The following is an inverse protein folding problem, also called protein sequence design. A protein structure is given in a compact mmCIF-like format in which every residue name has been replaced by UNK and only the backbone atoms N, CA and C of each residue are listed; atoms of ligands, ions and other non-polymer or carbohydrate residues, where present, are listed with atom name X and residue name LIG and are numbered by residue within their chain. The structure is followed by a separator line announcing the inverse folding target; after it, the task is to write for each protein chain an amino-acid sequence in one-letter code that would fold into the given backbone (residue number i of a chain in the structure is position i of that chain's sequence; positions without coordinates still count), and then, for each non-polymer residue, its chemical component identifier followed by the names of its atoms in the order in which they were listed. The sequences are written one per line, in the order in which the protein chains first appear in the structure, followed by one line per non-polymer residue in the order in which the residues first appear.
data_IF_456738037806
#
_entry.id   IF_456738037806
#
_cell.length_a   1.000
_cell.length_b   1.000
_cell.length_c   1.000
_cell.angle_alpha   90.00
_cell.angle_beta   90.00
_cell.angle_gamma   90.00
#
_symmetry.space_group_name_H-M   'P 1'
#
loop_
_entity.id
_entity.type
_entity.pdbx_description
1 polymer ?
#
# COMPACT_ATOMS: atom_id res chain seq x y z
N UNK A 1 -5.24 -30.99 17.91
CA UNK A 1 -5.47 -29.81 17.27
C UNK A 1 -6.61 -29.25 16.51
N UNK A 2 -7.34 -28.73 17.33
CA UNK A 2 -8.78 -27.75 16.77
C UNK A 2 -8.17 -26.90 15.22
N UNK A 3 -8.90 -27.24 13.82
CA UNK A 3 -8.48 -26.63 13.44
C UNK A 3 -9.91 -25.67 14.08
N UNK A 4 -9.17 -24.07 13.77
CA UNK A 4 -10.08 -23.14 14.14
C UNK A 4 -11.17 -22.76 12.65
N UNK A 5 -12.19 -23.33 12.74
CA UNK A 5 -12.92 -22.88 11.57
C UNK A 5 -13.59 -21.59 11.97
N UNK A 6 -12.99 -21.01 10.89
CA UNK A 6 -13.25 -19.54 10.27
C UNK A 6 -14.23 -19.85 10.26
N UNK A 7 -15.30 -18.45 10.88
CA UNK A 7 -16.00 -17.80 10.74
C UNK A 7 -17.17 -17.81 9.40
N UNK A 8 -18.06 -19.36 8.96
CA UNK A 8 -18.40 -19.10 8.10
C UNK A 8 -19.47 -18.24 7.59
N UNK A 9 -18.53 -16.86 6.30
CA UNK A 9 -19.41 -15.56 6.01
C UNK A 9 -19.95 -15.80 5.11
N UNK A 10 -21.58 -15.94 5.12
CA UNK A 10 -22.22 -15.39 4.30
C UNK A 10 -22.04 -14.85 3.13
N UNK A 11 -22.75 -14.82 1.87
CA UNK A 11 -21.94 -14.04 0.81
C UNK A 11 -21.95 -12.50 0.96
N UNK A 12 -23.20 -12.00 1.35
CA UNK A 12 -23.35 -10.61 1.87
C UNK A 12 -21.82 -10.30 2.73
N UNK A 13 -21.36 -11.02 3.89
CA UNK A 13 -20.50 -10.61 4.87
C UNK A 13 -18.71 -10.48 4.21
N UNK A 14 -18.72 -11.43 3.11
CA UNK A 14 -17.42 -11.45 2.12
C UNK A 14 -17.33 -10.27 1.45
N UNK A 15 -18.41 -10.05 0.53
CA UNK A 15 -18.63 -8.83 -0.21
C UNK A 15 -18.17 -7.14 0.50
N UNK A 16 -19.00 -7.42 1.80
CA UNK A 16 -18.92 -5.89 2.67
C UNK A 16 -17.33 -6.30 3.39
N UNK A 17 -16.80 -6.93 3.48
CA UNK A 17 -15.28 -7.21 3.91
C UNK A 17 -14.55 -6.58 3.11
N UNK A 18 -14.61 -6.99 1.60
CA UNK A 18 -13.88 -7.04 0.35
C UNK A 18 -14.10 -5.44 0.21
N UNK A 19 -15.33 -4.97 0.23
CA UNK A 19 -15.81 -3.92 -0.04
C UNK A 19 -14.64 -2.81 0.78
N UNK A 20 -14.44 -3.12 1.86
CA UNK A 20 -13.70 -2.27 2.87
C UNK A 20 -11.96 -2.50 3.11
N UNK A 21 -11.67 -3.78 2.54
CA UNK A 21 -10.54 -3.86 1.99
C UNK A 21 -10.13 -2.53 0.81
N UNK A 22 -10.76 -3.43 0.08
CA UNK A 22 -10.39 -2.31 -1.45
C UNK A 22 -10.95 -0.69 -1.07
N UNK A 23 -11.33 -0.33 -0.34
CA UNK A 23 -11.81 1.14 0.33
C UNK A 23 -11.05 2.11 1.00
N UNK A 24 -10.07 1.02 1.98
CA UNK A 24 -9.01 1.45 2.52
C UNK A 24 -7.82 1.38 1.90
N UNK A 25 -7.45 0.69 0.85
CA UNK A 25 -6.27 0.69 -0.06
C UNK A 25 -6.19 1.83 -1.20
N UNK A 26 -7.82 1.77 -1.81
CA UNK A 26 -7.67 3.38 -2.41
C UNK A 26 -7.73 4.31 -1.47
N UNK A 27 -8.33 4.15 -0.85
CA UNK A 27 -8.44 5.58 0.56
C UNK A 27 -6.96 5.82 0.79
N UNK A 28 -6.32 5.43 1.25
CA UNK A 28 -5.25 5.14 1.57
C UNK A 28 -4.02 5.79 0.38
N UNK A 29 -4.47 5.29 -0.86
CA UNK A 29 -3.61 5.73 -2.25
C UNK A 29 -3.76 7.50 -2.56
N UNK A 30 -5.16 7.35 -2.54
CA UNK A 30 -5.50 8.74 -2.57
C UNK A 30 -5.24 9.60 -1.64
N UNK A 31 -5.30 9.50 -0.19
CA UNK A 31 -4.73 10.19 0.82
C UNK A 31 -2.85 10.97 0.70
N UNK A 32 -2.48 9.32 -0.07
CA UNK A 32 -0.49 9.51 -0.35
C UNK A 32 -0.78 10.45 -1.65
N UNK A 33 -1.60 10.45 -2.25
CA UNK A 33 -1.53 11.15 -3.95
C UNK A 33 -1.94 12.42 -3.38
N UNK A 34 -2.88 13.07 -2.84
CA UNK A 34 -3.25 14.28 -2.24
C UNK A 34 -2.24 14.66 -1.46
N UNK A 35 -1.83 14.65 -0.69
CA UNK A 35 -1.09 14.69 0.78
C UNK A 35 0.32 14.97 0.15
N UNK A 36 1.02 14.46 -0.68
CA UNK A 36 2.35 14.05 -0.97
C UNK A 36 2.66 15.22 -1.56
N UNK A 37 2.32 16.68 -2.84
CA UNK A 37 2.85 17.74 -2.71
C UNK A 37 2.90 18.61 -2.24
N UNK A 38 2.59 18.93 -0.75
CA UNK A 38 2.34 19.65 0.35
C UNK A 38 3.01 19.04 1.45
N UNK A 39 3.46 17.54 1.38
CA UNK A 39 4.01 16.75 2.74
C UNK A 39 4.82 17.43 3.66
N UNK A 40 5.90 18.47 3.22
CA UNK A 40 6.57 19.44 3.62
C UNK A 40 6.16 20.96 3.75
N UNK A 41 4.93 21.19 3.86
CA UNK A 41 4.23 22.25 3.82
C UNK A 41 3.51 23.10 5.25
N UNK A 42 3.99 23.75 5.53
CA UNK A 42 2.82 24.34 6.47
C UNK A 42 1.57 24.65 6.63
N UNK A 43 0.89 24.56 7.26
CA UNK A 43 -0.86 25.18 7.08
C UNK A 43 -0.91 26.69 6.43
N UNK A 44 -0.39 26.97 6.46
CA UNK A 44 -0.22 28.84 5.92
C UNK A 44 0.75 28.63 4.57
N UNK A 45 1.67 27.85 4.51
CA UNK A 45 2.19 27.37 2.79
C UNK A 45 1.25 26.92 2.18
N UNK A 46 0.38 25.93 2.41
CA UNK A 46 -0.43 25.24 1.96
C UNK A 46 -1.71 25.95 1.57
N UNK A 47 -2.26 27.39 2.74
CA UNK A 47 -3.11 28.42 2.30
C UNK A 47 -2.75 29.26 1.23
N UNK A 48 -1.36 29.67 1.57
CA UNK A 48 -0.84 30.12 0.31
C UNK A 48 -0.79 30.03 -1.09
N UNK A 49 -0.36 29.09 -1.13
CA UNK A 49 -0.65 28.25 -2.59
C UNK A 49 -1.84 27.86 -3.35
N UNK A 50 -2.70 27.31 -2.38
CA UNK A 50 -4.06 26.33 -2.73
C UNK A 50 -5.49 27.24 -2.42
N UNK A 51 -5.20 28.53 -1.43
CA UNK A 51 -6.21 28.88 -1.33
C UNK A 51 -6.90 28.81 0.47
N UNK A 52 -7.61 29.73 0.89
CA UNK A 52 -8.26 28.98 2.25
C UNK A 52 -8.63 28.12 2.69
N UNK A 53 -9.54 27.70 1.79
CA UNK A 53 -9.53 25.89 1.73
C UNK A 53 -8.45 25.11 1.73
N UNK A 54 -7.00 25.01 0.98
CA UNK A 54 -6.49 24.59 1.09
C UNK A 54 -6.60 23.60 0.11
N UNK A 55 -5.63 22.48 -0.13
CA UNK A 55 -5.41 21.48 -1.02
C UNK A 55 -6.38 20.45 -1.19
N UNK A 56 -7.66 20.73 -2.06
CA UNK A 56 -8.85 20.98 -2.45
C UNK A 56 -9.48 19.03 -3.37
N UNK A 57 -8.16 19.38 -4.10
CA UNK A 57 -8.20 18.20 -5.73
C UNK A 57 -6.44 17.58 -5.85
N UNK A 58 -6.30 16.73 -6.34
CA UNK A 58 -5.23 16.05 -6.88
C UNK A 58 -4.12 17.23 -7.37
N UNK A 59 -3.02 17.70 -6.85
CA UNK A 59 -2.21 18.79 -7.30
C UNK A 59 -1.29 18.09 -8.16
N UNK A 60 -0.31 18.81 -8.89
CA UNK A 60 1.23 18.17 -9.90
C UNK A 60 2.06 17.80 -8.48
N UNK A 61 2.53 16.59 -8.36
CA UNK A 61 3.88 16.19 -7.69
C UNK A 61 4.95 15.30 -8.13
N UNK A 62 5.53 14.99 -8.11
CA UNK A 62 6.10 13.91 -8.27
C UNK A 62 6.39 13.39 -9.76
N UNK A 63 6.37 14.44 -10.52
CA UNK A 63 6.43 14.06 -12.08
C UNK A 63 5.03 14.20 -13.23
N UNK A 64 3.70 13.73 -11.81
CA UNK A 64 2.63 14.35 -12.56
C UNK A 64 1.17 14.46 -11.54
N UNK A 65 0.32 14.79 -12.11
CA UNK A 65 -1.27 14.70 -10.88
C UNK A 65 -1.60 13.29 -10.85
N UNK A 66 -1.24 13.78 -9.62
CA UNK A 66 -2.02 12.09 -8.59
C UNK A 66 -1.13 11.16 -8.46
N UNK A 67 0.48 11.38 -8.80
CA UNK A 67 1.18 10.37 -8.77
C UNK A 67 1.13 10.20 -6.84
N UNK A 68 1.23 8.75 -6.54
CA UNK A 68 1.54 8.09 -5.38
C UNK A 68 3.01 7.83 -5.17
N UNK A 69 3.23 7.87 -3.63
CA UNK A 69 4.77 7.57 -3.31
C UNK A 69 4.93 6.24 -3.06
N UNK A 70 6.24 6.31 -2.52
CA UNK A 70 7.25 5.83 -1.86
C UNK A 70 5.80 4.60 -0.67
N UNK A 71 4.80 5.80 0.17
CA UNK A 71 3.90 5.03 0.63
C UNK A 71 3.04 4.03 0.45
N UNK A 72 2.25 4.12 -1.12
CA UNK A 72 1.37 3.31 -1.65
C UNK A 72 1.88 2.34 -1.71
N UNK A 73 3.60 2.37 -2.28
CA UNK A 73 4.31 1.43 -2.97
C UNK A 73 4.94 0.27 -1.66
N UNK A 74 5.33 0.74 -0.60
CA UNK A 74 5.52 0.02 0.64
C UNK A 74 4.07 -0.47 1.22
N UNK A 75 2.82 0.15 1.33
CA UNK A 75 1.73 -0.50 1.37
C UNK A 75 1.49 -2.07 0.44
N UNK A 76 1.50 -1.90 -0.49
CA UNK A 76 1.49 -2.88 -1.64
C UNK A 76 2.84 -3.79 -1.43
N UNK A 77 3.96 -3.75 -1.29
CA UNK A 77 4.56 -4.89 -0.84
C UNK A 77 4.73 -5.35 0.68
N UNK A 78 3.74 -4.79 1.86
CA UNK A 78 3.35 -5.00 2.58
C UNK A 78 2.35 -6.21 2.04
N UNK A 79 1.45 -5.90 1.21
CA UNK A 79 0.37 -7.00 1.58
C UNK A 79 1.35 -8.01 0.24
N UNK A 80 2.23 -7.54 -0.51
CA UNK A 80 2.63 -8.98 -1.04
C UNK A 80 2.93 -9.82 0.04
N UNK A 81 3.66 -9.34 0.86
CA UNK A 81 4.54 -10.00 2.06
C UNK A 81 3.35 -11.08 2.90
N UNK A 82 2.60 -9.78 3.34
CA UNK A 82 1.60 -10.86 4.28
C UNK A 82 0.65 -12.13 3.29
N UNK A 83 0.18 -11.67 1.93
CA UNK A 83 -0.20 -12.89 1.13
C UNK A 83 1.01 -14.05 1.45
N UNK A 84 1.91 -13.64 0.89
CA UNK A 84 2.96 -14.63 0.32
C UNK A 84 2.94 -15.93 1.99
N UNK A 85 2.95 -14.58 3.47
CA UNK A 85 3.01 -15.74 4.38
C UNK A 85 1.92 -16.79 4.57
N UNK A 86 0.49 -16.32 4.46
CA UNK A 86 -0.43 -16.93 4.47
C UNK A 86 -0.53 -18.17 3.40
N UNK A 87 0.08 -17.56 2.17
CA UNK A 87 -0.21 -18.85 1.83
C UNK A 87 1.11 -20.45 2.23
N UNK A 88 1.88 -19.42 2.23
CA UNK A 88 3.12 -20.88 3.49
C UNK A 88 2.69 -21.47 4.65
N UNK A 89 1.33 -20.44 5.00
CA UNK A 89 0.59 -21.48 6.30
C UNK A 89 0.65 -22.75 5.67
N UNK A 90 -0.27 -22.86 5.18
CA UNK A 90 -0.66 -24.33 5.12
C UNK A 90 0.29 -25.26 4.28
N UNK A 91 1.64 -25.25 4.33
CA UNK A 91 2.75 -25.43 4.15
C UNK A 91 3.51 -26.47 5.46
N UNK A 92 3.77 -25.18 6.62
CA UNK A 92 4.09 -25.35 7.99
C UNK A 92 4.94 -24.08 7.87
N UNK A 93 5.48 -23.52 6.77
CA UNK A 93 6.72 -22.48 6.82
C UNK A 93 6.43 -20.99 6.99
N UNK A 94 5.06 -20.58 7.94
CA UNK A 94 4.16 -19.25 8.20
C UNK A 94 5.46 -18.51 9.11
N UNK A 95 5.88 -17.55 8.50
CA UNK A 95 6.85 -16.23 9.42
C UNK A 95 6.58 -15.35 8.45
N UNK A 96 5.84 -14.36 8.66
CA UNK A 96 5.23 -13.28 8.72
C UNK A 96 6.44 -12.05 7.97
N UNK A 97 7.31 -12.12 9.40
CA UNK A 97 8.37 -10.86 9.22
C UNK A 97 9.54 -11.57 8.30
N UNK A 98 9.97 -12.32 7.94
CA UNK A 98 10.59 -12.83 6.97
C UNK A 98 10.38 -12.25 5.50
N UNK A 99 8.77 -13.08 5.32
CA UNK A 99 8.16 -12.72 3.83
C UNK A 99 7.75 -10.68 4.09
N UNK A 100 7.75 -10.53 5.12
CA UNK A 100 7.74 -8.73 4.99
C UNK A 100 9.05 -8.09 4.63
N UNK A 101 10.49 -8.76 5.56
CA UNK A 101 11.68 -8.26 4.87
C UNK A 101 11.78 -8.59 3.56
N UNK A 102 11.75 -10.14 2.79
CA UNK A 102 11.74 -9.91 1.71
C UNK A 102 11.15 -9.30 0.48
N UNK A 103 9.89 -8.70 0.89
CA UNK A 103 9.02 -8.14 -0.01
C UNK A 103 9.78 -6.53 0.00
N UNK A 104 10.13 -6.09 0.92
CA UNK A 104 10.85 -4.91 1.26
C UNK A 104 12.25 -4.81 0.97
N UNK A 105 12.73 -6.07 0.35
CA UNK A 105 13.78 -6.09 -0.37
C UNK A 105 13.75 -6.04 -2.11
N UNK A 106 12.69 -6.43 -2.13
CA UNK A 106 11.77 -6.34 -3.74
C UNK A 106 11.57 -4.85 -3.86
N UNK A 107 10.87 -4.33 -3.10
CA UNK A 107 11.11 -3.19 -2.98
C UNK A 107 12.27 -1.76 -3.54
N UNK A 108 13.10 -1.91 -2.35
CA UNK A 108 14.55 -1.40 -2.62
C UNK A 108 15.04 -1.70 -3.75
N UNK A 109 15.01 -2.95 -3.95
CA UNK A 109 15.81 -3.12 -5.52
C UNK A 109 15.30 -2.74 -7.09
N UNK A 110 13.67 -1.89 -6.52
CA UNK A 110 13.02 -1.31 -7.73
C UNK A 110 13.10 0.01 -8.04
N UNK A 111 13.95 0.51 -6.27
CA UNK A 111 14.11 2.32 -6.56
C UNK A 111 15.57 2.20 -7.20
N UNK A 112 16.09 1.76 -7.39
CA UNK A 112 17.84 1.57 -8.24
C UNK A 112 17.41 0.52 -9.44
N UNK A 113 16.65 -0.27 -9.70
CA UNK A 113 16.78 -1.56 -10.77
C UNK A 113 15.61 -1.27 -11.55
N UNK A 114 15.60 -0.62 -12.82
CA UNK A 114 14.70 -0.47 -14.31
C UNK A 114 13.10 -1.63 -14.02
N UNK A 115 14.09 -2.92 -13.24
CA UNK A 115 13.02 -4.66 -13.42
C UNK A 115 13.85 -5.25 -12.65
N UNK A 116 13.30 -6.82 -12.46
CA UNK A 116 14.04 -7.78 -11.83
C UNK A 116 15.03 -8.57 -13.21
N UNK A 117 15.61 -8.30 -12.78
CA UNK A 117 17.22 -8.67 -13.14
C UNK A 117 17.12 -9.92 -13.16
N UNK A 118 16.44 -10.98 -14.29
CA UNK A 118 16.35 -11.88 -14.96
C UNK A 118 17.87 -12.76 -14.87
N UNK A 119 18.79 -11.61 -15.11
CA UNK A 119 20.23 -12.53 -14.73
C UNK A 119 20.84 -12.68 -13.36
N UNK A 120 19.87 -12.48 -12.05
CA UNK A 120 20.42 -12.62 -10.86
C UNK A 120 19.28 -13.63 -10.17
N UNK A 121 19.84 -14.92 -10.25
CA UNK A 121 19.21 -15.98 -9.67
C UNK A 121 19.67 -15.80 -8.16
#
# INVERSE_FOLDING_TARGET
MGATAGAVWGRAEQQDFRSRVRGTLLGAAVGDALGAPVDGFTLERIREAHGAEGLVDLAFGHGRRGSVTHLTQLTLFSLDGLIRAQVRRDTGAWHPPTDLHRAYRRWAATQSDWGPDERRK
#
